data_IF_384160659827
#
_entry.id   IF_384160659827
#
_cell.length_a   1.000
_cell.length_b   1.000
_cell.length_c   1.000
_cell.angle_alpha   90.00
_cell.angle_beta   90.00
_cell.angle_gamma   90.00
#
_symmetry.space_group_name_H-M   'P 1'
#
loop_
_entity.id
_entity.type
_entity.pdbx_description
1 polymer ?
#
# COMPACT_ATOMS: atom_id res chain seq x y z
N UNK A 1 4.48 -12.15 -14.18
CA UNK A 1 4.62 -11.88 -12.83
C UNK A 1 5.86 -12.28 -11.91
N UNK A 2 6.62 -11.69 -11.44
CA UNK A 2 7.57 -12.78 -10.69
C UNK A 2 7.39 -13.18 -9.57
N UNK A 3 7.63 -14.51 -8.76
CA UNK A 3 7.59 -15.42 -7.96
C UNK A 3 8.72 -14.75 -7.13
N UNK A 4 9.01 -13.64 -6.36
CA UNK A 4 10.01 -13.48 -5.63
C UNK A 4 10.03 -12.62 -4.56
N UNK A 5 8.66 -13.04 -3.93
CA UNK A 5 7.87 -12.22 -2.83
C UNK A 5 7.50 -10.69 -3.32
N UNK A 6 7.13 -10.06 -2.48
CA UNK A 6 6.75 -9.01 -2.55
C UNK A 6 8.03 -7.53 -2.65
N UNK A 7 7.12 -6.41 -2.67
CA UNK A 7 8.78 -5.20 -2.41
C UNK A 7 7.52 -4.30 -1.40
N UNK A 8 8.55 -3.50 -0.75
CA UNK A 8 7.58 -2.79 -0.19
C UNK A 8 6.87 -1.38 -0.71
N UNK A 9 5.62 -1.43 -0.84
CA UNK A 9 4.83 -0.90 -1.00
C UNK A 9 4.22 0.43 -0.32
N UNK A 10 4.32 0.28 0.97
CA UNK A 10 3.86 1.82 1.36
C UNK A 10 4.94 2.90 1.31
N UNK A 11 6.53 2.38 1.01
CA UNK A 11 7.49 3.47 0.39
C UNK A 11 6.63 4.35 -0.74
N UNK A 12 6.04 3.46 -1.60
CA UNK A 12 5.43 4.37 -2.73
C UNK A 12 4.18 4.91 -2.36
N UNK A 13 2.98 4.16 -1.46
CA UNK A 13 1.95 4.85 -1.06
C UNK A 13 2.23 6.16 0.02
N UNK A 14 3.25 6.25 0.53
CA UNK A 14 3.59 8.04 1.05
C UNK A 14 3.73 8.56 -0.04
N UNK A 15 3.53 8.42 -1.39
CA UNK A 15 3.34 9.48 -2.66
C UNK A 15 2.50 10.15 -2.74
N UNK A 16 0.96 9.30 -2.50
CA UNK A 16 -0.34 9.54 -2.55
C UNK A 16 -0.71 8.84 -4.36
N UNK A 17 -0.22 7.75 -4.35
CA UNK A 17 -0.63 7.39 -5.74
C UNK A 17 -1.16 6.15 -5.68
N UNK A 18 -1.84 5.43 -6.28
CA UNK A 18 -2.38 4.07 -6.76
C UNK A 18 -1.13 2.96 -6.79
N UNK A 19 -0.95 2.25 -6.28
CA UNK A 19 -0.33 1.07 -6.51
C UNK A 19 -0.72 0.26 -7.05
N UNK A 20 -0.08 -0.42 -8.39
CA UNK A 20 -0.46 -1.79 -8.87
C UNK A 20 0.81 -2.38 -8.61
N UNK A 21 0.15 -4.24 -8.07
CA UNK A 21 1.65 -5.26 -7.24
C UNK A 21 0.97 -6.69 -7.98
N UNK A 22 1.66 -7.52 -8.10
CA UNK A 22 1.61 -8.98 -8.45
C UNK A 22 0.92 -9.62 -7.10
N UNK A 23 0.67 -11.09 -7.48
CA UNK A 23 0.22 -12.04 -6.31
C UNK A 23 1.29 -12.49 -5.53
N UNK A 24 2.37 -12.47 -5.80
CA UNK A 24 3.38 -12.38 -4.99
C UNK A 24 3.54 -11.38 -3.55
N UNK A 25 2.98 -11.41 -2.37
CA UNK A 25 3.22 -10.34 -1.44
C UNK A 25 3.13 -11.04 -0.26
N UNK A 26 3.70 -12.38 0.08
CA UNK A 26 3.96 -13.20 1.19
C UNK A 26 4.62 -12.13 2.07
N UNK A 27 5.66 -12.16 1.71
CA UNK A 27 6.46 -10.64 2.92
C UNK A 27 5.69 -9.31 3.39
N UNK A 28 4.58 -9.28 2.48
CA UNK A 28 4.02 -7.69 2.38
C UNK A 28 2.19 -7.85 2.51
N UNK A 29 1.91 -8.87 3.37
CA UNK A 29 0.30 -9.19 2.91
C UNK A 29 -0.11 -8.60 3.96
N UNK A 30 0.34 -8.10 5.03
CA UNK A 30 -0.72 -7.06 5.85
C UNK A 30 -0.27 -5.19 5.12
N UNK A 31 0.45 -5.15 4.35
CA UNK A 31 0.63 -3.73 3.58
C UNK A 31 -0.37 -3.69 2.22
N UNK A 32 -0.37 -5.10 1.85
CA UNK A 32 -0.97 -4.71 0.79
C UNK A 32 -2.46 -5.01 0.87
N UNK A 33 -3.17 -6.01 2.40
CA UNK A 33 -4.69 -5.77 2.26
C UNK A 33 -5.12 -4.25 3.26
N UNK A 34 -3.65 -3.49 3.98
CA UNK A 34 -4.30 -2.34 4.35
C UNK A 34 -4.44 -1.33 2.95
N UNK A 35 -3.76 -1.47 2.18
CA UNK A 35 -3.43 -0.78 0.81
C UNK A 35 -4.99 -0.87 0.11
N UNK A 36 -5.23 -2.22 0.01
CA UNK A 36 -6.25 -2.57 -0.29
C UNK A 36 -7.35 -2.01 0.00
N UNK A 37 -7.61 -1.94 1.05
CA UNK A 37 -8.61 -1.47 2.26
C UNK A 37 -9.02 -0.10 1.95
N UNK A 38 -7.62 0.55 1.79
CA UNK A 38 -7.87 2.01 1.88
C UNK A 38 -8.32 2.10 0.08
N UNK A 39 -8.08 1.42 -0.91
CA UNK A 39 -8.29 1.73 -1.97
C UNK A 39 -7.30 2.44 -2.67
N UNK A 40 -6.30 2.36 -2.44
CA UNK A 40 -4.63 2.84 -2.98
C UNK A 40 -4.72 1.57 -3.79
N UNK A 41 -4.82 0.46 -3.31
CA UNK A 41 -3.23 -0.79 -3.66
C UNK A 41 -4.33 -1.88 -4.27
N UNK A 42 -3.63 -2.00 -5.80
CA UNK A 42 -4.68 -2.88 -6.89
C UNK A 42 -3.77 -3.93 -7.31
N UNK A 43 -4.09 -5.39 -6.69
CA UNK A 43 -3.35 -6.60 -6.83
C UNK A 43 -4.25 -7.02 -8.58
N UNK A 44 -2.56 -7.23 -9.25
CA UNK A 44 -2.96 -7.89 -10.72
C UNK A 44 -2.56 -9.06 -10.77
N UNK A 45 -2.77 -9.99 -11.62
CA UNK A 45 -2.48 -10.94 -12.35
C UNK A 45 -1.64 -10.73 -13.29
N UNK A 46 -1.67 -10.44 -14.08
CA UNK A 46 -1.49 -9.69 -15.45
C UNK A 46 -1.24 -8.65 -15.96
N UNK A 47 -0.56 -8.73 -17.52
CA UNK A 47 -0.27 -6.76 -17.84
C UNK A 47 -1.78 -6.36 -18.48
N UNK A 48 -2.94 -7.40 -18.64
CA UNK A 48 -3.81 -7.36 -19.46
C UNK A 48 -4.72 -6.20 -18.14
N UNK A 49 -4.82 -6.96 -16.95
CA UNK A 49 -5.49 -6.27 -15.55
C UNK A 49 -3.96 -4.53 -15.45
N UNK A 50 -3.35 -4.83 -15.69
CA UNK A 50 -2.43 -3.86 -15.35
C UNK A 50 -3.14 -2.47 -16.14
N UNK A 51 -2.78 -2.84 -17.16
CA UNK A 51 -2.95 -2.20 -18.73
C UNK A 51 -4.65 -1.57 -18.48
N UNK A 52 -5.50 -2.30 -17.85
CA UNK A 52 -6.98 -2.04 -17.81
C UNK A 52 -7.03 -1.20 -16.46
N UNK A 53 -5.98 -1.77 -15.58
CA UNK A 53 -6.32 -0.61 -14.20
C UNK A 53 -5.90 0.36 -14.26
N UNK A 54 -4.83 1.12 -15.04
CA UNK A 54 -3.75 1.83 -15.42
C UNK A 54 -4.80 2.76 -16.05
N UNK A 55 -5.77 2.42 -17.29
CA UNK A 55 -6.79 3.09 -17.79
C UNK A 55 -7.96 3.71 -17.27
N UNK A 56 -8.58 2.90 -16.12
CA UNK A 56 -9.46 3.14 -15.43
C UNK A 56 -8.98 4.39 -14.29
N UNK A 57 -7.58 4.50 -14.06
CA UNK A 57 -7.44 5.25 -12.92
C UNK A 57 -6.88 6.59 -13.67
N UNK A 58 -6.66 6.49 -14.89
CA UNK A 58 -6.10 7.52 -15.86
C UNK A 58 -7.10 8.83 -16.60
N UNK A 59 -8.22 7.51 -16.59
CA UNK A 59 -9.76 8.29 -16.90
C UNK A 59 -10.26 9.20 -15.80
N UNK A 60 -9.94 8.98 -14.74
CA UNK A 60 -10.63 9.27 -13.36
C UNK A 60 -9.46 10.19 -12.50
N UNK A 61 -8.70 11.27 -13.01
CA UNK A 61 -7.95 12.15 -12.34
C UNK A 61 -8.38 12.51 -10.27
N UNK A 62 -9.46 12.75 -10.30
CA UNK A 62 -9.81 12.80 -8.82
C UNK A 62 -9.98 11.45 -8.45
N UNK A 63 -10.61 10.74 -8.82
CA UNK A 63 -10.71 9.27 -7.97
C UNK A 63 -9.14 8.87 -8.15
N UNK A 64 -8.23 9.31 -8.83
CA UNK A 64 -6.91 8.83 -8.45
C UNK A 64 -6.37 9.51 -7.54
N UNK A 65 -6.31 10.43 -7.36
CA UNK A 65 -6.24 11.55 -6.28
C UNK A 65 -6.70 10.80 -5.01
N UNK A 66 -7.90 11.38 -4.85
CA UNK A 66 -8.56 10.46 -3.46
C UNK A 66 -7.92 9.49 -3.03
N UNK A 67 -8.18 8.25 -3.82
CA UNK A 67 -7.32 7.00 -3.79
C UNK A 67 -5.56 7.04 -3.05
N UNK A 68 -5.47 8.08 -3.40
CA UNK A 68 -4.27 8.01 -3.72
C UNK A 68 -3.66 8.46 -1.77
N UNK A 69 -4.46 9.77 -1.88
CA UNK A 69 -4.70 10.39 -0.70
C UNK A 69 -5.23 9.80 0.47
N UNK A 70 -6.01 8.59 0.87
CA UNK A 70 -6.60 7.56 1.45
C UNK A 70 -5.31 6.95 1.30
N UNK A 71 -4.69 6.32 0.55
CA UNK A 71 -3.20 5.00 0.87
C UNK A 71 -2.49 6.15 1.86
N UNK A 72 -1.97 7.29 1.55
CA UNK A 72 -0.92 8.36 2.27
C UNK A 72 -1.44 8.50 3.59
N UNK A 73 -3.25 8.61 3.98
CA UNK A 73 -3.10 8.54 5.06
C UNK A 73 -2.88 7.39 5.79
N UNK A 74 -3.17 5.97 4.98
CA UNK A 74 -3.04 5.04 6.49
C UNK A 74 -1.37 4.48 6.29
N UNK A 75 -0.92 5.37 5.68
CA UNK A 75 0.43 5.27 5.94
C UNK A 75 0.91 5.74 7.26
N UNK A 76 0.43 7.15 6.83
CA UNK A 76 0.95 7.55 7.91
C UNK A 76 0.12 7.78 9.41
N UNK A 77 -0.82 6.58 9.28
CA UNK A 77 -1.89 6.72 10.37
C UNK A 77 -0.32 5.47 11.01
N UNK A 78 0.13 4.55 10.33
CA UNK A 78 0.97 3.16 10.62
C UNK A 78 2.19 3.92 11.25
N UNK A 79 2.40 4.97 10.93
CA UNK A 79 4.00 5.30 10.97
C UNK A 79 4.81 5.98 12.69
N UNK A 80 3.43 5.92 13.41
CA UNK A 80 3.99 6.03 14.42
C UNK A 80 3.68 5.07 15.53
N UNK A 81 3.63 3.93 15.09
CA UNK A 81 3.64 2.40 15.74
C UNK A 81 5.13 2.06 16.17
N UNK A 82 5.73 2.14 15.88
CA UNK A 82 7.17 2.00 15.96
C UNK A 82 7.88 2.76 17.59
N UNK A 83 7.47 4.36 17.19
CA UNK A 83 7.43 4.70 18.44
C UNK A 83 6.46 4.71 19.69
N UNK A 84 5.28 4.30 19.14
CA UNK A 84 4.27 3.55 19.95
C UNK A 84 5.20 2.06 21.13
N UNK A 85 5.42 1.30 19.81
CA UNK A 85 6.36 0.22 20.44
C UNK A 85 6.92 0.23 21.68
N UNK A 86 7.67 1.22 20.77
CA UNK A 86 8.92 1.41 21.70
C UNK A 86 9.29 2.47 23.26
N UNK A 87 8.25 2.87 23.15
CA UNK A 87 7.69 3.64 24.12
C UNK A 87 7.24 2.42 25.16
N UNK A 88 6.31 1.31 24.83
CA UNK A 88 5.59 0.45 25.56
C UNK A 88 7.02 -0.81 26.24
N UNK A 89 7.80 -0.84 25.82
CA UNK A 89 9.12 -1.99 25.67
C UNK A 89 9.49 -0.79 26.97
N UNK A 90 10.09 0.14 26.69
CA UNK A 90 10.89 1.19 27.77
C UNK A 90 9.96 1.10 29.11
N UNK A 91 9.04 1.23 28.62
CA UNK A 91 7.93 1.14 30.45
C UNK A 91 8.17 -0.13 30.86
N UNK A 92 8.26 -1.13 30.56
CA UNK A 92 8.44 -2.80 31.13
C UNK A 92 9.78 -2.99 31.23
N UNK A 93 10.27 -2.34 30.43
CA UNK A 93 12.08 -2.62 30.97
C UNK A 93 12.69 -1.74 32.42
N UNK A 94 11.36 -0.66 32.80
CA UNK A 94 11.92 -0.07 34.20
C UNK A 94 11.33 -0.36 35.35
#
# INVERSE_FOLDING_TARGET
LVPKGGQNILEAAAWGRVIFYGPSMEDFSQEAALLEDAGAGIRIRDARELTEGMLKILADPQDARRRGESGRAVVLANMGAAERYAEMIIRHMG
#
